data_IF_567897885144
#
_entry.id   IF_567897885144
#
_cell.length_a   1.000
_cell.length_b   1.000
_cell.length_c   1.000
_cell.angle_alpha   90.00
_cell.angle_beta   90.00
_cell.angle_gamma   90.00
#
_symmetry.space_group_name_H-M   'P 1'
#
loop_
_entity.id
_entity.type
_entity.pdbx_description
1 polymer ?
#
# COMPACT_ATOMS: atom_id res chain seq x y z
N UNK A 1 -8.50 23.49 6.07
CA UNK A 1 -8.51 23.02 4.98
C UNK A 1 -9.57 21.39 4.33
N UNK A 2 -10.40 21.58 3.67
CA UNK A 2 -11.74 20.76 3.54
C UNK A 2 -11.00 19.72 2.43
N UNK A 3 -11.41 18.16 2.77
CA UNK A 3 -11.40 17.21 2.04
C UNK A 3 -11.66 16.92 0.34
N UNK A 4 -12.51 17.80 0.49
CA UNK A 4 -13.16 18.08 -1.12
C UNK A 4 -12.24 18.16 -2.18
N UNK A 5 -11.18 19.55 -1.99
CA UNK A 5 -10.46 19.62 -2.72
C UNK A 5 -8.91 18.97 -3.25
N UNK A 6 -9.31 18.05 -2.63
CA UNK A 6 -7.84 16.60 -2.78
C UNK A 6 -8.64 15.31 -3.08
N UNK A 7 -10.05 15.09 -3.80
CA UNK A 7 -10.64 13.95 -3.51
C UNK A 7 -10.40 13.35 -4.91
N UNK A 8 -10.61 14.53 -6.20
CA UNK A 8 -10.58 14.47 -7.48
C UNK A 8 -8.19 14.42 -8.13
N UNK A 9 -7.97 13.21 -8.41
CA UNK A 9 -6.65 13.10 -8.33
C UNK A 9 -6.66 14.28 -9.69
N UNK A 10 -6.01 15.15 -9.50
CA UNK A 10 -5.13 16.20 -10.45
C UNK A 10 -3.96 15.98 -10.67
N UNK A 11 -3.55 16.46 -11.84
CA UNK A 11 -2.22 16.42 -12.65
C UNK A 11 -1.33 15.13 -12.79
N UNK A 12 0.00 15.27 -12.42
CA UNK A 12 0.79 14.17 -11.91
C UNK A 12 1.28 13.47 -10.51
N UNK A 13 1.55 12.24 -10.49
CA UNK A 13 1.94 11.91 -9.00
C UNK A 13 3.15 12.40 -8.62
N UNK A 14 2.85 13.24 -7.41
CA UNK A 14 3.83 13.49 -6.79
C UNK A 14 4.68 12.04 -5.86
N UNK A 15 5.12 11.72 -6.01
CA UNK A 15 5.88 10.70 -5.19
C UNK A 15 7.33 10.34 -4.76
N UNK A 16 8.09 11.29 -5.60
CA UNK A 16 9.72 10.87 -5.57
C UNK A 16 10.47 11.67 -4.65
N UNK A 17 10.56 11.40 -3.13
CA UNK A 17 11.52 11.93 -2.25
C UNK A 17 12.29 12.46 -2.17
N UNK A 18 13.17 12.33 -2.96
CA UNK A 18 15.07 13.14 -3.81
C UNK A 18 14.44 14.33 -3.88
N UNK A 19 13.11 14.91 -4.91
CA UNK A 19 12.92 16.10 -5.08
C UNK A 19 11.81 17.02 -4.16
N UNK A 20 11.51 16.16 -3.31
CA UNK A 20 10.72 17.22 -2.47
C UNK A 20 11.02 17.04 -0.81
N UNK A 21 11.73 17.63 -0.65
CA UNK A 21 12.09 18.46 0.68
C UNK A 21 10.98 18.23 1.55
N UNK A 22 11.30 17.97 2.86
CA UNK A 22 10.18 18.37 4.12
C UNK A 22 8.96 17.79 3.69
N UNK A 23 8.82 16.83 3.14
CA UNK A 23 7.79 15.64 2.88
C UNK A 23 7.17 15.52 4.84
N UNK A 24 5.77 15.13 4.74
CA UNK A 24 5.00 15.16 6.05
C UNK A 24 4.95 13.71 5.92
N UNK A 25 5.30 12.90 7.27
CA UNK A 25 5.12 11.46 7.26
C UNK A 25 3.40 10.98 7.30
N UNK A 26 2.83 9.94 6.69
CA UNK A 26 1.98 9.21 6.60
C UNK A 26 1.28 9.58 8.12
N UNK A 27 -0.22 9.88 8.35
CA UNK A 27 -0.59 9.53 9.74
C UNK A 27 -0.95 8.13 10.05
N UNK A 28 -1.27 7.39 9.03
CA UNK A 28 -1.21 6.12 9.21
C UNK A 28 -0.11 5.35 10.01
N UNK A 29 -0.34 4.90 10.91
CA UNK A 29 0.75 3.93 11.90
C UNK A 29 0.75 2.60 11.28
N UNK A 30 0.35 1.93 11.53
CA UNK A 30 -0.22 0.75 11.43
C UNK A 30 -1.46 0.58 10.22
N UNK A 31 -0.52 -1.10 9.05
CA UNK A 31 -1.52 -1.10 8.37
C UNK A 31 -2.33 -2.53 8.39
N UNK A 32 -1.45 -3.48 8.85
CA UNK A 32 -1.92 -4.65 10.03
C UNK A 32 -2.51 -4.60 10.87
N UNK A 33 -3.33 -5.33 11.43
CA UNK A 33 -3.82 -5.01 12.95
C UNK A 33 -4.63 -6.53 13.49
N UNK A 34 -4.61 -6.82 14.75
CA UNK A 34 -5.21 -8.19 14.97
C UNK A 34 -4.16 -9.28 14.84
N UNK A 35 -4.45 -10.66 14.83
CA UNK A 35 -3.70 -11.51 14.35
C UNK A 35 -3.03 -11.58 12.99
N UNK A 36 -2.02 -11.89 12.59
CA UNK A 36 -1.24 -12.15 11.72
C UNK A 36 -0.91 -13.35 11.48
N UNK A 37 -0.86 -14.49 12.30
CA UNK A 37 0.06 -16.03 12.04
C UNK A 37 -1.41 -16.48 11.86
N UNK A 38 -2.48 -16.50 12.10
CA UNK A 38 -3.91 -16.94 12.51
C UNK A 38 -4.38 -17.17 10.79
N UNK A 39 -4.81 -18.20 9.87
CA UNK A 39 -5.61 -18.06 8.48
C UNK A 39 -6.93 -17.75 9.03
N UNK A 40 -8.03 -16.92 8.50
CA UNK A 40 -9.06 -16.61 8.35
C UNK A 40 -10.07 -17.25 6.84
N UNK A 41 -10.76 -17.96 7.17
CA UNK A 41 -11.58 -18.16 6.31
C UNK A 41 -12.25 -17.51 5.68
N UNK A 42 -12.87 -16.10 6.10
CA UNK A 42 -13.82 -15.44 5.32
C UNK A 42 -13.03 -14.38 5.33
N UNK A 43 -13.20 -13.28 4.02
CA UNK A 43 -12.44 -12.32 3.79
C UNK A 43 -14.04 -11.25 2.99
N UNK A 44 -13.80 -9.85 4.28
CA UNK A 44 -14.43 -9.43 3.37
C UNK A 44 -14.00 -7.73 3.45
N UNK A 45 -13.90 -7.77 1.83
CA UNK A 45 -13.38 -6.26 0.92
C UNK A 45 -14.28 -5.14 1.30
N UNK A 46 -13.70 -3.84 1.28
CA UNK A 46 -14.11 -2.47 1.16
C UNK A 46 -13.44 -2.41 0.18
N UNK A 47 -14.68 -2.05 -0.93
CA UNK A 47 -14.37 -1.76 -2.50
C UNK A 47 -14.42 -0.78 -2.79
N UNK A 48 -13.36 0.05 -3.51
CA UNK A 48 -13.70 1.66 -4.26
C UNK A 48 -14.90 1.27 -5.65
N UNK A 49 -15.76 2.38 -5.60
CA UNK A 49 -16.38 2.40 -6.85
C UNK A 49 -16.38 3.35 -7.31
N UNK A 50 -15.22 4.77 -7.15
CA UNK A 50 -15.10 5.60 -8.04
C UNK A 50 -13.28 5.53 -8.19
N UNK A 51 -12.32 6.63 -9.34
CA UNK A 51 -11.49 6.51 -8.89
C UNK A 51 -11.24 8.20 -8.23
N UNK A 52 -10.23 8.06 -6.77
CA UNK A 52 -10.74 9.06 -6.32
C UNK A 52 -9.04 9.32 -5.25
N UNK A 53 -8.86 10.17 -4.78
CA UNK A 53 -7.47 10.79 -3.85
C UNK A 53 -8.10 10.42 -2.64
N UNK A 54 -7.51 9.31 -1.74
CA UNK A 54 -7.91 9.12 -0.01
C UNK A 54 -6.71 10.04 0.81
N UNK A 55 -7.01 11.08 1.67
CA UNK A 55 -6.20 11.88 2.57
C UNK A 55 -5.73 10.43 3.37
N UNK A 56 -4.68 11.01 4.25
CA UNK A 56 -4.38 9.72 4.81
C UNK A 56 -5.13 10.20 6.45
N UNK A 57 -5.68 10.95 6.80
CA UNK A 57 -6.48 11.34 7.86
C UNK A 57 -7.98 10.61 7.83
N UNK A 58 -8.32 10.48 6.43
CA UNK A 58 -9.64 9.54 6.26
C UNK A 58 -8.81 7.72 6.22
N UNK A 59 -7.88 7.53 6.06
CA UNK A 59 -7.55 5.92 5.94
C UNK A 59 -7.35 5.89 7.82
N UNK A 60 -6.71 6.55 8.27
CA UNK A 60 -6.60 6.65 9.58
C UNK A 60 -7.56 6.32 10.58
N UNK A 61 -8.76 7.15 10.16
CA UNK A 61 -10.07 7.43 10.57
C UNK A 61 -10.51 6.03 10.33
N UNK A 62 -10.86 5.84 9.29
CA UNK A 62 -11.57 4.44 8.78
C UNK A 62 -10.88 2.98 9.34
N UNK A 63 -9.52 3.51 9.51
CA UNK A 63 -9.10 2.16 10.22
C UNK A 63 -9.40 2.08 12.07
N UNK A 64 -9.05 3.39 12.35
CA UNK A 64 -9.47 2.80 13.97
C UNK A 64 -10.90 2.70 14.05
N UNK A 65 -12.05 3.33 13.22
CA UNK A 65 -13.19 3.02 13.07
C UNK A 65 -13.77 1.53 13.15
N UNK A 66 -12.77 1.15 12.27
CA UNK A 66 -12.95 -0.19 11.83
C UNK A 66 -12.97 -1.51 12.77
N UNK A 67 -11.70 -0.96 13.43
CA UNK A 67 -10.61 -1.69 14.06
C UNK A 67 -11.91 -1.87 15.56
N UNK A 68 -12.30 -0.68 15.75
CA UNK A 68 -13.46 -0.38 17.07
C UNK A 68 -14.05 -1.55 17.34
N UNK A 69 -15.26 -1.87 16.54
CA UNK A 69 -16.38 -2.43 15.82
C UNK A 69 -15.41 -4.26 16.20
N UNK A 70 -14.57 -4.67 15.43
CA UNK A 70 -14.38 -5.64 15.47
C UNK A 70 -13.50 -5.94 16.86
N UNK A 71 -12.73 -5.33 17.84
CA UNK A 71 -12.13 -5.60 19.09
C UNK A 71 -13.15 -5.63 20.14
N UNK A 72 -14.13 -5.05 19.37
CA UNK A 72 -15.56 -4.90 20.84
C UNK A 72 -15.98 -6.18 20.54
N UNK A 73 -15.45 -6.90 19.67
CA UNK A 73 -16.13 -8.81 19.36
C UNK A 73 -15.48 -9.49 19.38
N UNK A 74 -14.12 -9.63 19.20
CA UNK A 74 -13.25 -10.27 19.44
C UNK A 74 -11.96 -10.19 19.48
N UNK A 75 -11.79 -9.16 20.71
CA UNK A 75 -10.95 -9.29 21.40
C UNK A 75 -9.41 -8.50 20.22
N UNK A 76 -8.24 -8.74 20.98
CA UNK A 76 -7.33 -8.49 19.79
C UNK A 76 -6.58 -9.81 18.98
N UNK A 77 -7.11 -11.23 19.40
CA UNK A 77 -6.76 -12.58 18.39
C UNK A 77 -8.05 -12.84 17.35
N UNK A 78 -9.11 -12.59 17.64
CA UNK A 78 -9.90 -13.15 16.73
C UNK A 78 -10.46 -12.42 15.62
N UNK A 79 -9.46 -11.71 14.94
CA UNK A 79 -8.85 -10.99 14.07
C UNK A 79 -8.35 -10.46 12.98
N UNK A 80 -8.44 -10.26 11.58
CA UNK A 80 -7.19 -9.64 10.94
C UNK A 80 -7.66 -8.41 9.93
N UNK A 81 -7.46 -6.90 10.54
CA UNK A 81 -7.98 -6.16 9.67
C UNK A 81 -6.02 -5.32 9.23
N UNK A 82 -6.54 -5.61 7.64
CA UNK A 82 -5.36 -5.05 6.79
C UNK A 82 -5.85 -3.67 5.55
N UNK A 83 -5.06 -2.85 6.05
CA UNK A 83 -4.85 -1.68 5.17
C UNK A 83 -4.66 -1.75 3.90
N UNK A 84 -5.20 -1.92 2.47
CA UNK A 84 -4.11 -2.50 1.47
C UNK A 84 -3.55 -1.07 0.72
N UNK A 85 -4.01 -0.17 1.16
CA UNK A 85 -3.71 1.46 0.47
C UNK A 85 -2.62 1.90 1.16
N UNK A 86 -1.32 2.26 0.55
CA UNK A 86 -0.16 3.14 1.07
C UNK A 86 -0.53 5.01 0.41
N UNK A 87 -0.62 5.92 1.60
CA UNK A 87 -0.42 7.40 0.82
C UNK A 87 0.63 7.62 0.37
N UNK A 88 1.22 7.29 -1.09
CA UNK A 88 2.45 7.29 -1.52
C UNK A 88 2.40 9.18 -2.10
N UNK A 89 1.02 9.60 -2.35
CA UNK A 89 1.43 10.70 -2.94
C UNK A 89 1.26 12.08 -2.19
N UNK A 90 2.08 12.48 -2.19
CA UNK A 90 2.04 14.42 -1.06
C UNK A 90 1.56 15.44 -1.86
N UNK A 91 0.52 15.49 -1.04
CA UNK A 91 0.07 17.20 -1.53
C UNK A 91 0.39 18.26 -0.66
N UNK A 92 0.31 19.11 -2.33
CA UNK A 92 1.14 20.55 -2.12
C UNK A 92 -0.11 21.36 -1.82
N UNK A 93 0.60 22.84 -1.03
CA UNK A 93 -0.77 24.14 -0.95
C UNK A 93 0.09 25.05 -0.86
N UNK A 94 -0.37 26.23 -1.59
CA UNK A 94 -0.06 27.80 -1.42
C UNK A 94 -0.95 28.18 0.07
N UNK A 95 -0.21 28.13 1.22
CA UNK A 95 -1.05 28.67 2.40
C UNK A 95 -1.25 29.78 2.06
N UNK A 96 -2.42 30.68 2.13
CA UNK A 96 -2.78 31.78 2.07
C UNK A 96 -2.83 32.51 3.39
N UNK A 97 -2.26 33.21 3.66
CA UNK A 97 -2.42 33.87 4.89
C UNK A 97 -3.58 35.20 5.38
N UNK A 98 -4.47 35.15 5.65
CA UNK A 98 -5.43 36.35 5.34
C UNK A 98 -5.83 36.81 6.69
N UNK A 99 -4.78 37.78 6.90
CA UNK A 99 -4.15 38.64 8.35
C UNK A 99 -4.04 40.05 7.67
N UNK A 100 -4.31 41.19 8.31
CA UNK A 100 -4.33 42.35 8.44
C UNK A 100 -2.47 42.93 8.12
N UNK A 101 -1.83 43.46 6.91
CA UNK A 101 -0.53 43.31 6.44
C UNK A 101 0.32 41.90 6.50
N UNK A 102 -0.48 40.94 5.89
CA UNK A 102 -0.09 39.46 5.12
C UNK A 102 0.76 39.82 4.16
N UNK A 103 0.51 40.70 3.39
CA UNK A 103 0.92 41.55 1.54
C UNK A 103 2.57 41.04 1.94
N UNK A 104 2.79 41.60 2.82
CA UNK A 104 4.75 41.67 3.39
C UNK A 104 5.06 40.92 3.35
N UNK A 105 4.67 39.30 3.94
CA UNK A 105 5.08 38.41 4.83
C UNK A 105 4.97 36.92 3.68
N UNK A 106 3.79 37.13 2.60
CA UNK A 106 3.52 36.35 1.51
C UNK A 106 3.19 36.98 0.03
N UNK A 107 3.81 36.88 -0.63
CA UNK A 107 3.73 37.13 -2.36
C UNK A 107 2.65 36.85 -2.95
N UNK A 108 1.27 36.22 -2.20
CA UNK A 108 0.33 36.37 -3.07
C UNK A 108 0.08 35.00 -3.65
N UNK A 109 -0.02 35.62 -4.95
CA UNK A 109 0.56 34.22 -6.32
C UNK A 109 1.83 33.88 -7.08
N UNK A 110 2.52 35.18 -6.57
CA UNK A 110 4.23 34.95 -7.16
C UNK A 110 4.66 33.53 -6.61
N UNK A 111 5.22 32.43 -6.98
CA UNK A 111 5.75 31.84 -6.67
C UNK A 111 4.56 30.39 -5.57
N UNK A 112 3.19 30.26 -6.46
CA UNK A 112 2.45 29.81 -6.02
C UNK A 112 2.52 27.97 -6.24
N UNK A 113 3.52 27.76 -6.11
CA UNK A 113 4.09 26.44 -6.23
C UNK A 113 3.90 25.23 -4.53
N UNK A 114 3.49 26.05 -3.70
CA UNK A 114 3.39 25.55 -2.32
C UNK A 114 4.10 24.86 -1.60
N UNK A 115 3.89 24.50 -0.47
CA UNK A 115 4.39 24.03 0.19
C UNK A 115 4.17 22.65 0.99
N UNK A 116 5.07 21.22 1.06
CA UNK A 116 4.05 19.79 1.13
C UNK A 116 3.55 19.89 2.66
N UNK A 117 2.05 19.91 2.40
CA UNK A 117 1.04 19.90 3.58
C UNK A 117 0.64 18.53 3.93
N UNK A 118 0.72 17.36 3.58
CA UNK A 118 0.16 15.81 3.88
C UNK A 118 0.48 15.14 2.57
N UNK A 119 0.10 13.83 3.12
CA UNK A 119 -0.22 12.70 1.95
C UNK A 119 -1.31 12.20 1.82
N UNK A 120 -1.63 11.50 0.20
CA UNK A 120 -2.81 10.63 -0.05
C UNK A 120 -2.42 9.52 -0.63
N UNK A 121 -3.35 9.00 -1.20
CA UNK A 121 -3.22 7.44 -1.64
C UNK A 121 -4.33 7.94 -3.10
N UNK A 122 -4.16 7.33 -4.42
CA UNK A 122 -4.80 7.30 -5.62
C UNK A 122 -5.02 6.10 -5.61
N UNK A 123 -6.50 5.70 -5.40
CA UNK A 123 -7.25 4.90 -5.49
C UNK A 123 -8.33 4.56 -6.88
N UNK A 124 -8.34 3.12 -7.65
CA UNK A 124 -8.77 3.18 -9.14
C UNK A 124 -10.44 2.51 -8.24
N UNK A 125 -10.92 2.44 -9.40
CA UNK A 125 -12.37 1.80 -9.40
C UNK A 125 -12.16 0.15 -9.16
N UNK A 126 -12.98 -0.30 -7.68
CA UNK A 126 -12.84 -1.67 -8.20
C UNK A 126 -11.45 -2.36 -6.93
N UNK A 127 -10.91 -1.02 -6.76
CA UNK A 127 -9.12 -1.54 -5.99
C UNK A 127 -10.13 -1.63 -4.06
N UNK A 128 -9.59 -2.68 -3.66
CA UNK A 128 -9.51 -2.89 -2.13
C UNK A 128 -9.06 -2.12 -0.95
N UNK A 129 -9.82 -1.16 -0.76
CA UNK A 129 -9.08 -0.60 0.57
C UNK A 129 -8.59 -1.41 1.64
N UNK A 130 -10.06 -1.54 2.54
CA UNK A 130 -9.70 -2.45 3.70
C UNK A 130 -9.91 -3.63 3.12
N UNK A 131 -9.12 -4.74 3.85
CA UNK A 131 -10.12 -6.36 3.97
C UNK A 131 -9.51 -6.53 5.19
N UNK A 132 -10.81 -7.07 5.77
CA UNK A 132 -11.19 -7.63 7.06
C UNK A 132 -11.45 -9.78 7.04
N UNK A 133 -10.48 -10.07 7.55
CA UNK A 133 -10.07 -11.21 7.79
C UNK A 133 -10.76 -12.20 8.85
N UNK A 134 -12.19 -12.87 9.22
CA UNK A 134 -12.93 -13.10 9.97
C UNK A 134 -13.13 -14.46 10.27
N UNK A 135 -13.31 -15.23 11.28
CA UNK A 135 -14.32 -16.46 11.57
C UNK A 135 -15.39 -16.67 10.90
N UNK A 136 -15.44 -17.93 10.46
CA UNK A 136 -16.93 -18.08 9.29
C UNK A 136 -18.36 -17.62 10.38
N UNK A 137 -18.40 -17.37 11.46
CA UNK A 137 -19.31 -17.01 12.21
C UNK A 137 -19.56 -15.66 12.48
N UNK A 138 -18.26 -14.87 11.85
CA UNK A 138 -18.46 -13.20 12.08
C UNK A 138 -18.26 -12.61 10.77
N UNK A 139 -18.75 -13.24 9.83
CA UNK A 139 -18.95 -12.36 8.54
C UNK A 139 -20.11 -10.97 8.73
N UNK A 140 -21.00 -11.46 9.12
CA UNK A 140 -21.82 -10.39 9.77
C UNK A 140 -21.41 -9.18 10.63
N UNK A 141 -20.58 -9.44 11.22
CA UNK A 141 -19.81 -8.22 12.11
C UNK A 141 -18.68 -7.62 11.43
N UNK A 142 -18.07 -8.43 10.18
CA UNK A 142 -16.91 -7.90 9.32
C UNK A 142 -17.51 -6.91 8.44
N UNK A 143 -18.87 -7.18 7.77
CA UNK A 143 -19.83 -6.17 7.00
C UNK A 143 -20.02 -4.68 7.89
N UNK A 144 -20.05 -4.91 9.37
CA UNK A 144 -20.66 -4.03 9.93
C UNK A 144 -19.38 -2.72 10.23
N UNK A 145 -18.38 -3.63 10.32
CA UNK A 145 -16.54 -3.03 10.78
C UNK A 145 -16.49 -1.96 9.08
N UNK A 146 -17.01 -2.74 7.86
CA UNK A 146 -16.53 -2.68 6.26
C UNK A 146 -17.67 -1.06 6.61
N UNK A 147 -18.54 -1.15 6.72
CA UNK A 147 -19.78 -0.47 6.49
C UNK A 147 -19.10 1.09 7.65
N UNK A 148 -18.65 0.64 8.51
CA UNK A 148 -18.60 2.24 9.73
C UNK A 148 -17.18 2.56 9.01
N UNK A 149 -16.25 1.79 8.13
CA UNK A 149 -14.76 2.23 7.79
C UNK A 149 -15.87 3.30 6.47
N UNK A 150 -16.40 2.57 5.27
CA UNK A 150 -17.28 3.30 4.50
C UNK A 150 -17.69 4.60 4.61
N UNK A 151 -18.39 4.72 5.97
CA UNK A 151 -19.02 6.53 5.85
C UNK A 151 -17.55 7.52 6.68
N UNK A 152 -16.44 6.81 6.30
CA UNK A 152 -14.86 7.96 6.25
C UNK A 152 -14.56 8.19 5.26
N UNK A 153 -15.10 7.54 4.32
CA UNK A 153 -14.18 7.06 2.97
C UNK A 153 -15.20 8.56 2.33
N UNK A 154 -14.46 9.06 1.33
CA UNK A 154 -14.50 10.57 0.45
C UNK A 154 -15.54 10.11 -0.28
N UNK A 155 -16.04 8.60 -1.08
CA UNK A 155 -16.37 8.08 -2.53
C UNK A 155 -17.28 6.75 -1.47
N UNK A 156 -17.97 6.61 -2.32
CA UNK A 156 -19.23 5.60 -2.51
C UNK A 156 -18.15 4.41 -2.67
N UNK A 157 -18.27 3.31 -1.43
CA UNK A 157 -17.74 1.66 -1.63
C UNK A 157 -18.80 0.91 -1.57
N UNK A 158 -17.85 -0.81 -1.87
CA UNK A 158 -19.12 -1.57 -2.00
C UNK A 158 -18.17 -2.66 -1.17
N UNK A 159 -19.04 -3.67 -0.67
CA UNK A 159 -18.35 -4.57 0.44
C UNK A 159 -18.77 -5.53 -0.43
N UNK A 160 -17.74 -6.84 -0.64
CA UNK A 160 -17.54 -7.81 -1.24
C UNK A 160 -17.08 -9.00 -0.46
N UNK A 161 -17.99 -10.36 -0.19
CA UNK A 161 -17.58 -11.06 0.90
C UNK A 161 -16.66 -12.48 -0.11
N UNK A 162 -15.46 -12.53 0.31
CA UNK A 162 -15.01 -13.68 -0.29
C UNK A 162 -14.89 -15.18 0.40
N UNK A 163 -14.79 -15.71 0.30
CA UNK A 163 -14.60 -17.45 0.62
C UNK A 163 -13.17 -17.74 0.17
N UNK A 164 -12.07 -17.82 1.82
CA UNK A 164 -11.14 -18.23 1.37
C UNK A 164 -10.94 -19.89 1.59
N UNK A 165 -10.81 -20.44 0.29
CA UNK A 165 -10.04 -21.86 0.34
C UNK A 165 -9.08 -22.26 1.65
N UNK A 166 -8.89 -22.75 2.72
CA UNK A 166 -8.50 -22.65 3.31
C UNK A 166 -7.47 -24.04 3.43
N UNK A 167 -6.67 -23.45 2.37
CA UNK A 167 -5.29 -24.82 2.13
C UNK A 167 -4.46 -24.66 3.14
N UNK A 168 -4.64 -25.91 3.59
CA UNK A 168 -3.77 -26.28 4.84
C UNK A 168 -2.38 -26.58 3.93
N UNK A 169 -2.07 -25.32 4.28
CA UNK A 169 -0.49 -25.20 3.71
C UNK A 169 0.06 -25.41 5.41
N UNK A 170 0.81 -26.89 5.11
CA UNK A 170 1.84 -27.81 5.93
C UNK A 170 2.85 -26.77 5.77
N UNK A 171 3.63 -26.49 6.69
CA UNK A 171 4.36 -25.85 6.78
C UNK A 171 5.67 -26.84 6.31
N UNK A 172 6.04 -27.09 4.80
CA UNK A 172 7.46 -27.47 4.23
C UNK A 172 8.44 -26.44 5.40
N UNK A 173 9.26 -27.90 5.90
CA UNK A 173 10.28 -26.82 6.78
C UNK A 173 11.47 -26.57 5.57
N UNK A 174 11.87 -25.33 5.70
CA UNK A 174 12.72 -24.61 4.99
C UNK A 174 13.67 -25.23 5.14
N UNK A 175 14.09 -26.34 3.76
CA UNK A 175 15.44 -26.15 4.28
C UNK A 175 16.79 -25.38 4.39
N UNK A 176 17.71 -25.25 5.06
CA UNK A 176 18.97 -24.24 5.02
C UNK A 176 19.26 -24.15 4.07
N UNK A 177 19.14 -22.60 3.48
CA UNK A 177 20.11 -22.69 2.61
C UNK A 177 21.68 -22.85 2.57
N UNK A 178 22.32 -23.79 2.55
CA UNK A 178 23.70 -24.01 2.75
C UNK A 178 24.50 -22.46 2.24
N UNK A 179 25.19 -22.04 3.40
CA UNK A 179 26.48 -20.97 3.33
C UNK A 179 27.47 -21.62 2.14
N UNK A 180 27.45 -21.02 0.65
CA UNK A 180 28.92 -20.99 -0.11
C UNK A 180 30.02 -20.44 0.04
N UNK A 181 30.15 -20.62 1.03
CA UNK A 181 32.29 -20.45 1.01
C UNK A 181 32.83 -20.03 -0.34
N UNK A 182 33.54 -18.84 -0.11
CA UNK A 182 34.16 -18.71 -1.30
C UNK A 182 35.37 -18.88 -1.14
N UNK A 183 36.06 -20.53 -1.49
CA UNK A 183 37.77 -20.23 -1.96
C UNK A 183 37.98 -21.00 -2.69
N UNK A 184 39.14 -20.01 -3.73
CA UNK A 184 40.23 -20.64 -4.41
C UNK A 184 40.16 -21.48 -5.79
N UNK A 185 41.00 -20.45 -6.71
CA UNK A 185 41.54 -20.56 -7.81
C UNK A 185 42.12 -21.79 -7.79
N UNK A 186 42.66 -22.76 -9.00
CA UNK A 186 43.42 -23.43 -9.45
C UNK A 186 43.30 -23.77 -11.00
N UNK A 187 43.99 -23.46 -11.87
CA UNK A 187 44.05 -23.94 -12.74
C UNK A 187 45.44 -24.78 -12.89
N UNK A 188 46.08 -25.73 -13.65
CA UNK A 188 45.47 -25.80 -15.29
C UNK A 188 45.89 -27.32 -15.08
N UNK A 189 45.29 -27.87 -17.06
CA UNK A 189 45.89 -28.75 -17.98
C UNK A 189 45.33 -29.11 -19.12
N UNK A 190 45.94 -28.72 -20.50
CA UNK A 190 46.24 -29.04 -21.74
C UNK A 190 45.53 -30.14 -22.36
N UNK A 191 45.01 -29.57 -23.32
CA UNK A 191 45.07 -30.40 -24.97
C UNK A 191 43.81 -30.90 -25.78
N UNK A 192 43.12 -30.59 -26.84
CA UNK A 192 43.01 -31.16 -27.74
C UNK A 192 43.02 -30.56 -28.39
N UNK A 193 43.58 -30.65 -30.03
CA UNK A 193 43.80 -30.56 -31.15
C UNK A 193 43.23 -29.78 -32.24
N UNK A 194 43.31 -29.27 -33.36
CA UNK A 194 42.48 -28.61 -34.16
C UNK A 194 42.99 -29.33 -35.19
N UNK A 195 41.54 -29.99 -36.05
CA UNK A 195 41.14 -30.94 -36.89
C UNK A 195 41.76 -29.94 -38.33
N UNK A 196 42.86 -30.46 -38.86
CA UNK A 196 42.86 -30.51 -40.65
C UNK A 196 42.42 -32.04 -41.17
N UNK A 197 42.12 -32.24 -42.31
CA UNK A 197 43.61 -32.26 -43.44
C UNK A 197 42.96 -31.80 -44.51
N UNK A 198 43.47 -31.15 -45.17
CA UNK A 198 44.54 -31.42 -46.76
C UNK A 198 43.47 -32.15 -47.68
N UNK A 199 42.88 -31.66 -48.85
CA UNK A 199 43.76 -32.02 -49.93
C UNK A 199 43.18 -31.82 -51.48
N UNK A 200 43.45 -31.55 -52.72
CA UNK A 200 43.71 -31.51 -53.77
C UNK A 200 42.49 -31.54 -54.83
N UNK A 201 41.98 -30.93 -55.57
CA UNK A 201 42.63 -30.67 -56.76
C UNK A 201 42.04 -29.75 -57.96
N UNK A 202 42.99 -28.66 -58.52
CA UNK A 202 43.46 -29.15 -60.41
C UNK A 202 42.20 -28.58 -61.34
N UNK A 203 42.26 -27.83 -62.61
CA UNK A 203 43.74 -27.45 -62.87
C UNK A 203 43.32 -26.05 -63.76
#
# INVERSE_FOLDING_TARGET
MKGRNYRSPSGQAFTRLKYIHGSPNPKVSKFNMGDLSTHFPRRVHLVSREAVQIRHNALESGRVAANKVLFDKYGETGYRLQLCVYPHIILRENKMIATAGADRLQEGMRRAFGKPTGRAARVHDGQSIFIVYVPVDGVEVGKKACETASTKMPMRTRILVEEVPVEEQVVSPVEPIEEAEPTETVQPAESAQEITPVASTGA
#
